data_IF_335332254294
#
_entry.id   IF_335332254294
#
_cell.length_a   1.000
_cell.length_b   1.000
_cell.length_c   1.000
_cell.angle_alpha   90.00
_cell.angle_beta   90.00
_cell.angle_gamma   90.00
#
_symmetry.space_group_name_H-M   'P 1'
#
loop_
_entity.id
_entity.type
_entity.pdbx_description
1 polymer ?
2 non-polymer ?
3 water ?
#
# COMPACT_ATOMS: atom_id res chain seq x y z
N UNK A 9 -10.68 -14.38 7.35
CA UNK A 9 -10.49 -13.80 5.90
C UNK A 9 -10.07 -14.78 4.77
N UNK A 10 -10.97 -15.12 3.86
CA UNK A 10 -10.64 -16.14 2.88
C UNK A 10 -9.66 -15.67 1.80
N UNK A 11 -9.86 -14.45 1.35
CA UNK A 11 -9.05 -13.85 0.30
C UNK A 11 -8.32 -12.61 0.85
N UNK A 12 -7.00 -12.70 0.76
CA UNK A 12 -6.12 -11.68 1.26
C UNK A 12 -5.29 -11.08 0.13
N UNK A 13 -5.36 -9.79 -0.03
CA UNK A 13 -4.55 -9.12 -1.03
C UNK A 13 -3.07 -9.10 -0.60
N UNK A 14 -2.15 -9.47 -1.52
CA UNK A 14 -0.80 -9.91 -1.24
C UNK A 14 0.14 -9.10 -2.17
N UNK A 15 1.02 -8.33 -1.54
CA UNK A 15 1.92 -7.45 -2.26
C UNK A 15 3.36 -7.97 -2.24
N UNK A 17 7.10 -7.00 -3.05
CA UNK A 17 8.10 -5.95 -3.18
C UNK A 17 9.44 -6.60 -3.47
N UNK A 18 10.46 -5.77 -3.78
CA UNK A 18 11.84 -6.27 -3.92
C UNK A 18 12.82 -5.54 -3.00
N UNK A 19 12.46 -5.39 -1.73
CA UNK A 19 13.34 -4.75 -0.75
C UNK A 19 12.68 -3.68 0.07
N UNK A 20 11.50 -3.23 -0.32
CA UNK A 20 10.82 -2.13 0.35
C UNK A 20 9.57 -2.53 1.18
N UNK A 21 9.33 -3.82 1.39
CA UNK A 21 8.09 -4.29 2.02
C UNK A 21 7.90 -3.61 3.38
N UNK A 22 8.95 -3.65 4.20
CA UNK A 22 8.83 -3.20 5.59
C UNK A 22 8.58 -1.69 5.61
N UNK A 23 9.36 -0.93 4.83
CA UNK A 23 9.15 0.50 4.74
C UNK A 23 7.71 0.81 4.26
N UNK A 24 7.26 0.05 3.26
CA UNK A 24 5.96 0.27 2.67
C UNK A 24 4.86 0.02 3.64
N UNK A 26 5.11 0.04 7.00
CA UNK A 26 5.13 1.10 8.00
C UNK A 26 4.44 2.37 7.49
N UNK A 27 4.65 2.68 6.21
CA UNK A 27 3.99 3.85 5.59
C UNK A 27 2.50 3.65 5.52
N UNK A 28 2.05 2.50 5.01
CA UNK A 28 0.60 2.29 4.81
C UNK A 28 -0.18 2.26 6.12
N UNK A 29 0.38 1.60 7.11
CA UNK A 29 -0.32 1.49 8.37
C UNK A 29 -0.41 2.85 9.09
N UNK A 30 0.38 3.85 8.68
CA UNK A 30 0.26 5.20 9.24
C UNK A 30 -0.88 6.06 8.64
N UNK A 31 -1.52 5.59 7.58
CA UNK A 31 -2.43 6.40 6.79
C UNK A 31 -3.87 6.24 7.17
N UNK A 32 -4.20 5.13 7.84
CA UNK A 32 -5.58 4.80 8.15
C UNK A 32 -5.72 4.43 9.61
N UNK A 33 -6.89 4.70 10.14
CA UNK A 33 -7.22 4.26 11.49
C UNK A 33 -7.23 2.75 11.55
N UNK A 34 -6.86 2.22 12.72
CA UNK A 34 -6.92 0.79 13.05
C UNK A 34 -6.15 -0.03 12.03
N UNK A 35 -4.91 0.38 11.86
CA UNK A 35 -3.99 -0.29 10.96
C UNK A 35 -2.69 -0.57 11.69
N UNK A 36 -2.27 -1.82 11.70
CA UNK A 36 -1.00 -2.14 12.36
C UNK A 36 -0.31 -3.34 11.75
N UNK A 37 0.98 -3.40 11.98
CA UNK A 37 1.72 -4.59 11.66
C UNK A 37 1.34 -5.68 12.65
N UNK A 38 0.97 -6.84 12.11
CA UNK A 38 0.58 -8.02 12.90
C UNK A 38 1.78 -8.95 13.17
N UNK A 39 2.47 -9.31 12.09
CA UNK A 39 3.60 -10.25 12.16
C UNK A 39 4.61 -9.91 11.09
N UNK A 40 5.88 -10.17 11.36
CA UNK A 40 6.92 -9.90 10.35
C UNK A 40 8.09 -10.83 10.60
N UNK A 41 8.51 -11.56 9.57
CA UNK A 41 9.78 -12.32 9.66
C UNK A 41 10.72 -11.83 8.56
N UNK A 42 12.01 -11.77 8.90
CA UNK A 42 13.05 -11.18 8.07
C UNK A 42 14.16 -12.18 7.84
N UNK A 43 14.78 -12.12 6.66
CA UNK A 43 15.83 -13.04 6.29
C UNK A 43 17.04 -12.79 7.17
N UNK A 44 17.60 -13.85 7.70
CA UNK A 44 18.90 -13.76 8.39
C UNK A 44 20.05 -13.81 7.37
N UNK A 45 21.28 -14.04 7.87
CA UNK A 45 22.53 -13.97 7.06
C UNK A 45 22.65 -14.97 5.89
N UNK A 46 21.92 -16.09 5.96
CA UNK A 46 22.00 -17.14 4.94
C UNK A 46 20.81 -17.20 3.96
N UNK A 47 20.06 -16.10 3.82
CA UNK A 47 19.09 -15.99 2.74
C UNK A 47 17.96 -17.00 2.69
N UNK A 48 17.38 -17.27 1.49
CA UNK A 48 17.74 -16.84 0.13
C UNK A 48 17.57 -15.35 -0.23
N UNK A 49 16.71 -14.61 0.48
CA UNK A 49 16.63 -13.15 0.28
C UNK A 49 17.72 -12.40 1.03
N UNK A 50 17.91 -11.13 0.68
CA UNK A 50 18.96 -10.30 1.32
C UNK A 50 18.64 -10.12 2.79
N UNK A 51 19.68 -9.97 3.60
CA UNK A 51 19.52 -9.97 5.05
C UNK A 51 18.74 -8.76 5.47
N UNK A 52 17.81 -8.96 6.41
CA UNK A 52 16.89 -7.88 6.85
C UNK A 52 15.62 -7.66 6.05
N UNK A 53 15.55 -8.20 4.83
CA UNK A 53 14.34 -8.07 4.02
C UNK A 53 13.25 -9.02 4.52
N UNK A 54 12.01 -8.75 4.11
CA UNK A 54 10.84 -9.49 4.62
C UNK A 54 10.65 -10.86 3.95
N UNK A 55 10.71 -11.91 4.75
CA UNK A 55 10.28 -13.22 4.33
C UNK A 55 8.77 -13.23 4.10
N UNK A 56 8.04 -12.86 5.14
CA UNK A 56 6.59 -12.70 5.07
C UNK A 56 6.19 -11.73 6.17
N UNK A 57 5.16 -10.94 5.89
CA UNK A 57 4.56 -10.05 6.89
C UNK A 57 3.06 -9.92 6.64
N UNK A 58 2.31 -9.79 7.74
CA UNK A 58 0.86 -9.55 7.73
C UNK A 58 0.61 -8.26 8.43
N UNK A 59 -0.25 -7.43 7.86
CA UNK A 59 -0.64 -6.17 8.49
C UNK A 59 -2.08 -5.89 8.21
N UNK A 60 -2.68 -5.00 8.98
CA UNK A 60 -4.06 -4.62 8.73
C UNK A 60 -4.11 -3.15 8.21
N UNK A 61 -5.08 -2.90 7.34
CA UNK A 61 -5.49 -1.56 6.99
C UNK A 61 -6.97 -1.45 7.33
N UNK A 62 -7.27 -0.61 8.31
CA UNK A 62 -8.60 -0.50 8.88
C UNK A 62 -9.19 -1.84 9.19
N UNK A 63 -8.42 -2.70 9.84
CA UNK A 63 -8.97 -3.97 10.29
C UNK A 63 -8.86 -5.10 9.26
N UNK A 64 -8.63 -4.77 7.98
CA UNK A 64 -8.54 -5.76 6.91
C UNK A 64 -7.11 -6.24 6.77
N UNK A 65 -6.91 -7.54 6.74
CA UNK A 65 -5.57 -8.09 6.63
C UNK A 65 -5.07 -8.00 5.21
N UNK A 66 -3.80 -7.61 5.09
CA UNK A 66 -2.99 -7.63 3.88
C UNK A 66 -1.72 -8.42 4.18
N UNK A 68 2.44 -9.08 2.74
CA UNK A 68 3.51 -8.70 1.81
C UNK A 68 4.74 -9.51 2.04
N UNK A 69 5.59 -9.54 1.01
CA UNK A 69 6.92 -10.11 1.09
C UNK A 69 7.91 -9.21 0.34
N UNK A 70 9.21 -9.43 0.60
CA UNK A 70 10.30 -8.99 -0.28
C UNK A 70 10.75 -10.21 -1.04
N UNK A 71 10.46 -10.20 -2.34
CA UNK A 71 10.88 -11.29 -3.20
C UNK A 71 12.41 -11.57 -3.18
N UNK A 72 12.82 -12.81 -2.99
CA UNK A 72 14.26 -13.14 -3.11
C UNK A 72 14.76 -13.27 -4.55
N UNK A 73 13.86 -13.10 -5.52
CA UNK A 73 14.19 -13.15 -6.94
C UNK A 73 13.83 -11.81 -7.54
N UNK A 74 14.67 -11.28 -8.41
CA UNK A 74 14.31 -10.07 -9.15
C UNK A 74 13.42 -10.46 -10.32
N UNK A 75 12.26 -9.81 -10.43
CA UNK A 75 11.31 -10.12 -11.52
C UNK A 75 11.34 -9.06 -12.60
N UNK A 76 10.87 -9.41 -13.80
CA UNK A 76 10.80 -8.42 -14.87
C UNK A 76 9.49 -7.60 -14.87
N UNK A 77 8.70 -7.72 -13.80
CA UNK A 77 7.45 -6.96 -13.66
C UNK A 77 7.41 -6.32 -12.30
N UNK A 78 6.47 -5.40 -12.12
CA UNK A 78 6.14 -4.89 -10.79
C UNK A 78 4.66 -4.56 -10.77
N UNK A 79 4.24 -3.71 -9.85
CA UNK A 79 2.85 -3.34 -9.72
C UNK A 79 2.41 -2.60 -10.94
N UNK A 80 1.15 -2.81 -11.34
CA UNK A 80 0.55 -2.02 -12.40
C UNK A 80 -0.82 -1.49 -11.90
N UNK A 81 -1.42 -0.55 -12.63
CA UNK A 81 -2.76 -0.11 -12.25
C UNK A 81 -3.87 -1.10 -12.53
N UNK A 82 -3.57 -2.27 -13.11
CA UNK A 82 -4.64 -3.22 -13.46
C UNK A 82 -5.32 -3.75 -12.17
N UNK A 84 -5.77 -2.41 -8.40
CA UNK A 84 -5.61 -1.25 -7.52
C UNK A 84 -6.39 -1.38 -6.19
N UNK A 85 -6.02 -0.51 -5.26
CA UNK A 85 -6.67 -0.43 -3.97
C UNK A 85 -7.59 0.81 -3.93
N UNK A 86 -8.88 0.56 -3.84
CA UNK A 86 -9.89 1.56 -3.92
C UNK A 86 -10.31 1.91 -2.49
N UNK A 87 -10.05 3.17 -2.12
CA UNK A 87 -10.28 3.62 -0.76
C UNK A 87 -11.48 4.54 -0.68
N UNK A 88 -12.42 4.25 0.21
CA UNK A 88 -13.54 5.15 0.39
C UNK A 88 -13.32 5.87 1.73
N UNK A 89 -13.30 7.19 1.67
CA UNK A 89 -12.92 8.06 2.78
C UNK A 89 -14.23 8.67 3.28
N UNK A 90 -14.34 8.93 4.59
CA UNK A 90 -15.55 9.48 5.23
C UNK A 90 -15.63 11.00 5.10
N UNK A 91 -14.45 11.64 5.12
CA UNK A 91 -14.38 13.11 5.10
C UNK A 91 -13.37 13.64 4.09
N UNK A 92 -13.66 14.87 3.65
CA UNK A 92 -12.78 15.67 2.80
C UNK A 92 -11.39 15.77 3.39
N UNK A 93 -11.31 16.02 4.68
CA UNK A 93 -10.02 16.09 5.34
C UNK A 93 -9.24 14.80 5.18
N UNK A 94 -9.92 13.65 5.37
CA UNK A 94 -9.23 12.40 5.28
C UNK A 94 -8.73 12.19 3.85
N UNK A 95 -9.56 12.43 2.85
CA UNK A 95 -9.17 12.12 1.46
C UNK A 95 -8.02 13.04 1.04
N UNK A 96 -8.09 14.31 1.44
CA UNK A 96 -7.04 15.30 1.14
C UNK A 96 -5.71 14.87 1.73
N UNK A 97 -5.75 14.45 3.00
CA UNK A 97 -4.54 14.04 3.70
C UNK A 97 -3.95 12.75 3.14
N UNK A 98 -4.76 11.71 2.95
CA UNK A 98 -4.23 10.46 2.49
C UNK A 98 -3.72 10.57 1.05
N UNK A 99 -4.47 11.24 0.19
CA UNK A 99 -4.02 11.41 -1.19
C UNK A 99 -2.63 12.07 -1.26
N UNK A 100 -2.48 13.18 -0.55
CA UNK A 100 -1.24 13.99 -0.54
C UNK A 100 -0.07 13.16 -0.03
N UNK A 101 -0.34 12.34 0.99
CA UNK A 101 0.72 11.49 1.51
C UNK A 101 1.13 10.45 0.47
N UNK A 102 0.15 9.76 -0.12
CA UNK A 102 0.42 8.70 -1.12
C UNK A 102 1.04 9.24 -2.42
N UNK A 103 0.73 10.51 -2.75
CA UNK A 103 1.29 11.16 -3.93
C UNK A 103 2.80 11.47 -3.83
N UNK A 104 3.39 11.48 -2.61
CA UNK A 104 4.79 11.91 -2.45
C UNK A 104 5.69 10.95 -3.20
N UNK A 105 6.44 11.49 -4.15
CA UNK A 105 7.32 10.71 -5.04
C UNK A 105 6.55 9.63 -5.82
N UNK A 106 5.24 9.87 -5.98
CA UNK A 106 4.35 8.98 -6.76
C UNK A 106 4.08 9.56 -8.12
N UNK A 107 3.08 9.01 -8.80
CA UNK A 107 2.73 9.38 -10.14
C UNK A 107 1.23 9.58 -10.13
N UNK A 108 0.77 10.72 -10.62
CA UNK A 108 -0.67 10.99 -10.64
C UNK A 108 -1.28 10.46 -11.91
N UNK A 109 -2.34 9.68 -11.77
CA UNK A 109 -3.05 9.17 -12.94
C UNK A 109 -4.28 10.06 -13.22
N UNK A 111 -5.81 13.51 -11.09
CA UNK A 111 -5.60 14.35 -9.93
C UNK A 111 -6.85 14.39 -9.07
N UNK A 112 -6.64 14.64 -7.77
CA UNK A 112 -7.72 14.65 -6.79
C UNK A 112 -8.60 15.86 -7.01
N UNK A 113 -9.90 15.61 -7.26
CA UNK A 113 -10.82 16.70 -7.48
C UNK A 113 -12.20 16.22 -7.84
N UNK A 114 -12.99 17.12 -8.40
CA UNK A 114 -14.36 16.80 -8.79
C UNK A 114 -14.40 16.23 -10.20
N UNK A 115 -15.26 15.23 -10.38
CA UNK A 115 -15.46 14.61 -11.69
C UNK A 115 -16.96 14.38 -11.91
N UNK A 116 -17.38 14.14 -13.17
CA UNK A 116 -18.84 13.89 -13.33
C UNK A 116 -19.32 12.72 -12.44
N UNK A 117 -18.51 11.68 -12.33
CA UNK A 117 -18.87 10.47 -11.57
C UNK A 117 -18.67 10.57 -10.05
N UNK A 118 -18.10 11.67 -9.55
CA UNK A 118 -17.73 11.76 -8.13
C UNK A 118 -17.46 13.20 -7.69
N UNK A 119 -17.92 13.54 -6.49
CA UNK A 119 -17.63 14.87 -5.91
C UNK A 119 -16.13 15.03 -5.65
N UNK A 120 -15.49 13.93 -5.29
CA UNK A 120 -14.08 13.96 -4.94
C UNK A 120 -13.47 12.60 -5.17
N UNK A 121 -12.56 12.55 -6.14
CA UNK A 121 -11.88 11.31 -6.58
C UNK A 121 -10.49 11.59 -7.09
N UNK A 122 -9.59 10.65 -6.84
CA UNK A 122 -8.27 10.70 -7.46
C UNK A 122 -7.68 9.33 -7.62
N UNK A 123 -6.67 9.23 -8.47
CA UNK A 123 -6.04 7.94 -8.78
C UNK A 123 -4.55 8.21 -8.95
N UNK A 124 -3.75 7.44 -8.25
CA UNK A 124 -2.30 7.60 -8.33
C UNK A 124 -1.59 6.28 -8.18
N UNK A 125 -0.30 6.28 -8.50
CA UNK A 125 0.62 5.25 -8.04
C UNK A 125 1.50 5.80 -6.98
N UNK A 126 1.67 5.08 -5.87
CA UNK A 126 2.52 5.61 -4.82
C UNK A 126 4.02 5.41 -5.18
N UNK A 127 4.88 5.85 -4.29
CA UNK A 127 6.32 5.82 -4.53
C UNK A 127 6.84 4.39 -4.75
N UNK A 128 6.07 3.39 -4.32
CA UNK A 128 6.46 2.00 -4.52
C UNK A 128 5.90 1.42 -5.80
N UNK A 129 5.03 2.17 -6.49
CA UNK A 129 4.38 1.72 -7.68
C UNK A 129 2.99 1.11 -7.48
N UNK A 130 2.54 1.03 -6.24
CA UNK A 130 1.23 0.48 -5.90
C UNK A 130 0.13 1.48 -6.25
N UNK A 131 -0.90 1.02 -6.96
CA UNK A 131 -1.95 1.93 -7.49
C UNK A 131 -3.12 2.04 -6.49
N UNK A 132 -3.46 3.29 -6.19
CA UNK A 132 -4.51 3.64 -5.25
C UNK A 132 -5.54 4.58 -5.88
N UNK A 133 -6.81 4.27 -5.62
CA UNK A 133 -7.92 5.14 -6.01
C UNK A 133 -8.56 5.58 -4.71
N UNK A 134 -8.93 6.84 -4.66
CA UNK A 134 -9.51 7.39 -3.44
C UNK A 134 -10.77 8.13 -3.80
N UNK A 135 -11.83 7.90 -3.02
CA UNK A 135 -13.07 8.60 -3.27
C UNK A 135 -13.75 8.96 -1.96
N UNK A 136 -14.61 9.98 -2.02
CA UNK A 136 -15.32 10.43 -0.84
C UNK A 136 -16.73 9.80 -0.87
N UNK A 137 -17.09 9.09 0.21
CA UNK A 137 -18.40 8.40 0.33
C UNK A 137 -19.50 9.34 0.80
#
# INVERSE_FOLDING_TARGET
>A
SNAXSNANQKITTFLXFEGKAEEAXNFYTSLFDQSEIVSISRYDENGPGKEGTVIHATFTLNGQEFXCIDSYVNHNFTFTPAXSLYVTCETEEEIDTVFHKLAQDGAILXPLGSYPFSKKFGWLNDKYGVSWQLTLAE
#
